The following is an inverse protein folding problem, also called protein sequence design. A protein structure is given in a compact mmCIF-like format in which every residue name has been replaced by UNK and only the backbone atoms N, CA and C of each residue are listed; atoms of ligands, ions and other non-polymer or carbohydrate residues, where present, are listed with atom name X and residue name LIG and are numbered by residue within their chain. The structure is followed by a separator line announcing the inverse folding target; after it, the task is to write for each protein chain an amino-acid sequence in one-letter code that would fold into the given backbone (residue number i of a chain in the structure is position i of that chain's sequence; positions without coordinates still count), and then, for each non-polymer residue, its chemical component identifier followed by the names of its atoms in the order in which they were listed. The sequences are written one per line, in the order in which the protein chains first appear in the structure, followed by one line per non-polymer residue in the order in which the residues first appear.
data_IF_752361482764
#
_entry.id   IF_752361482764
#
_cell.length_a   1.000
_cell.length_b   1.000
_cell.length_c   1.000
_cell.angle_alpha   90.00
_cell.angle_beta   90.00
_cell.angle_gamma   90.00
#
_symmetry.space_group_name_H-M   'P 1'
#
loop_
_entity.id
_entity.type
_entity.pdbx_description
1 polymer ?
#
# COMPACT_ATOMS: atom_id res chain seq x y z
N UNK A 1 -1.07 2.38 -6.87
CA UNK A 1 0.06 1.47 -5.16
C UNK A 1 1.32 2.38 -5.44
N UNK A 2 1.71 3.04 -4.61
CA UNK A 2 3.00 3.37 -4.74
C UNK A 2 4.23 2.28 -4.51
N UNK A 3 5.68 2.46 -5.33
CA UNK A 3 6.62 1.28 -4.81
C UNK A 3 7.12 1.43 -2.90
N UNK A 4 7.01 0.56 -2.65
CA UNK A 4 7.71 0.51 -1.05
C UNK A 4 9.03 0.35 -1.27
N UNK A 5 10.00 1.41 -1.01
CA UNK A 5 11.37 1.04 -0.72
C UNK A 5 11.84 0.58 0.40
N UNK A 6 12.85 -0.64 0.17
CA UNK A 6 13.12 -0.93 1.71
C UNK A 6 14.93 -0.40 1.89
N UNK A 7 14.70 0.68 3.06
CA UNK A 7 15.81 1.49 3.53
C UNK A 7 16.61 0.81 4.39
N UNK A 8 16.40 -0.51 5.45
CA UNK A 8 16.89 -0.82 6.31
C UNK A 8 16.99 -2.73 6.04
N UNK A 9 17.49 -2.98 6.95
CA UNK A 9 17.96 -4.44 6.82
C UNK A 9 16.81 -5.57 7.31
N UNK A 10 15.60 -4.32 8.29
CA UNK A 10 14.85 -5.10 9.29
C UNK A 10 15.84 -5.33 10.73
N UNK A 11 14.49 -5.75 11.88
CA UNK A 11 15.23 -5.74 13.34
C UNK A 11 15.88 -6.87 13.43
N UNK A 12 17.17 -7.05 14.29
CA UNK A 12 17.67 -7.86 14.69
C UNK A 12 17.12 -9.28 15.12
N UNK A 13 15.71 -9.09 15.78
CA UNK A 13 15.00 -10.57 15.77
C UNK A 13 14.30 -11.05 14.92
N UNK A 14 13.73 -9.92 13.75
CA UNK A 14 14.28 -10.79 12.46
C UNK A 14 14.75 -11.03 11.76
N UNK A 15 16.35 -10.74 11.42
CA UNK A 15 17.44 -11.63 11.14
C UNK A 15 17.49 -12.88 12.26
N UNK A 16 17.86 -13.04 12.90
CA UNK A 16 17.80 -13.94 13.79
C UNK A 16 16.80 -15.02 13.73
N UNK A 17 15.52 -15.07 13.59
CA UNK A 17 14.61 -15.84 12.76
C UNK A 17 14.56 -16.25 11.22
N UNK A 18 15.59 -15.43 10.62
CA UNK A 18 15.29 -15.83 9.33
C UNK A 18 16.86 -16.98 9.18
N UNK A 19 17.93 -16.49 9.89
CA UNK A 19 18.74 -17.20 9.72
C UNK A 19 18.52 -19.04 9.69
N UNK A 20 17.38 -19.01 10.11
CA UNK A 20 16.85 -20.81 10.22
C UNK A 20 15.60 -20.57 9.66
N UNK A 21 15.23 -20.20 8.18
CA UNK A 21 14.10 -19.90 7.83
C UNK A 21 13.35 -21.19 8.02
N UNK A 22 11.86 -21.53 8.02
CA UNK A 22 10.69 -22.28 7.90
C UNK A 22 10.88 -23.15 6.84
N UNK A 23 11.09 -24.25 6.77
CA UNK A 23 10.90 -25.03 5.84
C UNK A 23 9.64 -25.63 4.94
N UNK A 24 8.64 -25.25 5.92
CA UNK A 24 7.31 -25.62 5.45
C UNK A 24 5.68 -24.77 5.86
N UNK A 25 4.79 -24.84 5.52
CA UNK A 25 3.73 -23.78 6.09
C UNK A 25 3.06 -24.12 7.48
N UNK A 26 3.16 -25.48 7.52
CA UNK A 26 3.15 -25.35 9.48
C UNK A 26 4.13 -25.02 10.13
N UNK A 27 5.47 -24.83 9.82
CA UNK A 27 6.52 -24.09 10.33
C UNK A 27 6.60 -22.80 10.38
N UNK A 28 5.85 -22.46 8.95
CA UNK A 28 5.98 -20.88 8.95
C UNK A 28 4.99 -19.78 9.79
N UNK A 29 3.42 -21.10 10.36
CA UNK A 29 2.38 -20.36 10.66
C UNK A 29 2.99 -20.67 12.22
N UNK A 30 3.69 -21.58 12.72
CA UNK A 30 3.79 -21.65 14.39
C UNK A 30 4.79 -20.63 14.92
N UNK A 31 5.91 -20.47 13.57
CA UNK A 31 7.13 -19.59 14.11
C UNK A 31 6.61 -18.28 13.93
N UNK A 32 5.93 -17.74 13.19
CA UNK A 32 5.36 -16.40 12.89
C UNK A 32 4.26 -16.57 14.40
N UNK A 33 3.57 -17.03 14.82
CA UNK A 33 2.97 -17.06 16.19
C UNK A 33 3.81 -17.28 16.98
N UNK A 34 4.65 -17.33 17.32
CA UNK A 34 5.84 -17.66 18.33
C UNK A 34 6.92 -16.28 18.01
N UNK A 35 7.18 -15.76 17.24
CA UNK A 35 7.95 -14.52 16.61
C UNK A 35 7.69 -13.50 17.93
N UNK A 36 6.32 -13.33 18.45
CA UNK A 36 6.48 -12.57 19.62
C UNK A 36 5.54 -10.99 19.14
N UNK A 37 4.83 -10.39 20.08
CA UNK A 37 4.29 -9.68 19.40
C UNK A 37 4.72 -8.23 19.57
N UNK A 38 5.58 -7.93 20.77
CA UNK A 38 6.56 -7.04 20.82
C UNK A 38 7.65 -7.13 19.36
N UNK A 39 8.32 -7.87 18.78
CA UNK A 39 8.94 -8.31 17.67
C UNK A 39 8.20 -7.65 16.38
N UNK A 40 6.75 -7.94 16.29
CA UNK A 40 5.95 -7.79 15.51
C UNK A 40 5.55 -6.22 15.72
N UNK A 41 5.42 -5.63 16.54
CA UNK A 41 5.30 -3.85 16.95
C UNK A 41 6.90 -3.48 16.53
N UNK A 42 7.72 -3.58 16.95
CA UNK A 42 9.06 -3.25 16.19
C UNK A 42 8.97 -3.35 15.00
N UNK A 43 8.72 -4.68 14.74
CA UNK A 43 9.35 -4.36 12.75
C UNK A 43 8.43 -3.77 11.85
N UNK A 44 6.59 -3.43 12.65
CA UNK A 44 5.24 -2.68 12.35
C UNK A 44 5.83 -1.12 12.12
N UNK A 45 6.73 -0.54 13.35
CA UNK A 45 7.41 1.01 13.07
C UNK A 45 7.94 0.98 11.78
N UNK A 46 9.01 -0.15 11.85
CA UNK A 46 9.81 -0.05 10.60
C UNK A 46 9.21 0.44 8.86
N UNK A 47 8.36 -0.88 9.20
CA UNK A 47 7.67 -0.96 7.73
C UNK A 47 6.44 0.08 8.04
N UNK A 48 5.70 1.14 8.53
CA UNK A 48 5.45 1.75 8.51
C UNK A 48 5.87 3.10 8.57
N UNK A 49 7.03 3.28 8.87
CA UNK A 49 8.05 4.79 8.47
C UNK A 49 8.31 4.54 7.26
N UNK A 50 9.06 3.29 6.55
CA UNK A 50 9.17 3.04 5.08
C UNK A 50 8.20 3.25 4.52
N UNK A 51 6.97 3.00 4.85
CA UNK A 51 5.38 3.27 3.76
C UNK A 51 4.78 4.82 4.40
N UNK A 52 5.20 5.76 4.82
CA UNK A 52 4.94 7.19 5.44
C UNK A 52 3.51 6.92 6.22
N UNK A 53 3.80 5.42 6.41
CA UNK A 53 2.05 4.99 7.15
C UNK A 53 0.89 4.50 6.62
N UNK A 54 0.85 4.82 5.48
CA UNK A 54 0.19 4.27 4.04
C UNK A 54 0.46 2.89 4.19
N UNK A 55 -1.24 2.03 3.97
CA UNK A 55 -1.42 0.94 3.41
C UNK A 55 -0.62 0.36 2.06
N UNK A 56 0.43 -0.71 2.27
CA UNK A 56 1.14 -1.20 0.74
C UNK A 56 0.46 -1.07 -0.60
N UNK A 57 -0.47 -1.43 -0.38
CA UNK A 57 -1.69 -1.64 -1.83
C UNK A 57 -2.53 -0.99 -2.10
N UNK A 58 -3.44 -0.29 -0.60
CA UNK A 58 -4.92 0.59 -1.12
C UNK A 58 -4.45 1.95 -0.52
N UNK A 59 -3.31 2.47 -0.28
CA UNK A 59 -3.08 3.90 0.28
C UNK A 59 -3.60 4.49 1.34
N UNK A 60 -4.59 3.77 2.57
CA UNK A 60 -5.38 4.29 2.95
C UNK A 60 -4.80 4.37 4.21
N UNK A 61 -5.17 5.35 5.17
CA UNK A 61 -4.08 5.84 6.60
C UNK A 61 -5.00 4.71 7.76
N UNK A 62 -4.88 3.55 7.51
CA UNK A 62 -5.53 2.76 8.66
C UNK A 62 -5.61 3.20 10.00
N UNK A 63 -4.74 4.00 10.32
CA UNK A 63 -4.61 4.64 11.66
C UNK A 63 -5.92 5.37 11.31
N UNK A 64 -6.08 6.65 10.70
CA UNK A 64 -7.01 7.39 10.41
C UNK A 64 -8.40 6.70 10.54
N UNK A 65 -8.66 5.61 9.96
CA UNK A 65 -9.76 4.91 9.54
C UNK A 65 -10.01 4.05 10.48
N UNK A 66 -9.41 3.74 11.50
CA UNK A 66 -9.60 2.80 13.14
C UNK A 66 -9.70 1.50 12.29
N UNK A 67 -9.28 1.09 11.16
CA UNK A 67 -8.80 -0.54 10.51
C UNK A 67 -7.80 -1.09 11.26
N UNK A 68 -6.62 -0.22 11.77
CA UNK A 68 -5.31 -0.75 11.90
C UNK A 68 -4.36 -1.40 11.17
N UNK A 69 -3.38 -1.97 11.24
CA UNK A 69 -2.13 -2.55 9.92
C UNK A 69 -1.75 -4.37 10.66
N UNK A 70 -1.73 -4.67 9.67
CA UNK A 70 -0.94 -5.89 9.58
C UNK A 70 0.27 -5.98 9.14
N UNK A 71 1.09 -6.97 9.74
CA UNK A 71 2.36 -7.27 8.85
C UNK A 71 2.06 -7.97 7.19
N UNK A 72 1.84 -8.02 6.04
CA UNK A 72 1.63 -8.53 4.59
C UNK A 72 2.73 -9.35 4.77
N UNK A 73 2.51 -10.22 4.15
CA UNK A 73 3.98 -11.45 3.37
C UNK A 73 3.39 -10.85 1.96
N UNK A 74 4.22 -10.21 0.99
CA UNK A 74 3.77 -10.16 -0.28
C UNK A 74 3.77 -11.35 -1.22
N UNK A 75 4.79 -12.20 -0.34
CA UNK A 75 4.58 -13.61 -1.12
C UNK A 75 3.91 -14.63 -0.10
N UNK A 76 2.95 -15.34 -0.11
CA UNK A 76 2.22 -15.75 1.42
C UNK A 76 3.35 -17.01 1.70
N UNK A 77 3.25 -16.54 3.24
CA UNK A 77 3.78 -17.61 4.26
C UNK A 77 3.76 -18.92 3.79
N UNK A 78 2.97 -19.66 3.77
CA UNK A 78 2.35 -20.77 2.99
C UNK A 78 2.83 -20.96 1.43
N UNK A 79 2.89 -20.00 0.81
CA UNK A 79 3.18 -20.40 -0.40
C UNK A 79 4.50 -20.98 -0.94
N UNK A 80 5.49 -19.72 -0.17
CA UNK A 80 6.91 -19.70 0.22
C UNK A 80 7.47 -19.29 1.73
N UNK A 81 7.15 -20.85 2.31
CA UNK A 81 7.90 -20.67 3.93
C UNK A 81 8.84 -20.13 4.53
N UNK A 82 10.07 -20.43 3.23
CA UNK A 82 11.60 -19.75 3.83
C UNK A 82 11.06 -18.04 4.03
N UNK A 83 10.58 -17.28 2.90
CA UNK A 83 10.14 -15.86 3.04
C UNK A 83 9.30 -15.50 3.86
N UNK A 84 9.24 -16.05 5.57
CA UNK A 84 8.10 -15.55 6.43
C UNK A 84 8.78 -14.64 7.11
N UNK A 85 10.22 -14.85 7.30
CA UNK A 85 11.05 -14.06 7.92
C UNK A 85 11.98 -12.83 7.19
N UNK A 86 11.86 -12.93 5.99
CA UNK A 86 12.39 -12.05 4.74
C UNK A 86 12.11 -11.10 4.91
N UNK A 87 12.76 -10.08 5.29
CA UNK A 87 12.34 -8.60 5.42
C UNK A 87 12.04 -7.77 3.82
N UNK A 88 12.40 -8.45 2.86
CA UNK A 88 11.92 -8.23 1.69
C UNK A 88 10.93 -8.85 0.77
N UNK A 89 9.72 -9.27 2.13
CA UNK A 89 9.21 -9.87 1.65
C UNK A 89 7.98 -9.25 2.70
N UNK A 90 8.19 -8.46 3.32
CA UNK A 90 7.09 -8.09 4.42
C UNK A 90 6.31 -6.18 4.02
N UNK A 91 5.25 -6.27 4.15
CA UNK A 91 5.00 -4.62 4.42
C UNK A 91 3.87 -4.46 5.58
N UNK A 92 3.71 -3.20 5.47
CA UNK A 92 2.05 -2.99 6.49
C UNK A 92 0.94 -2.80 5.57
N UNK A 93 -0.09 -3.41 5.54
CA UNK A 93 -1.24 -3.32 4.84
C UNK A 93 -2.12 -3.19 5.96
N UNK A 94 -3.58 -2.22 5.49
CA UNK A 94 -4.79 -2.09 6.68
C UNK A 94 -5.22 -3.26 6.79
N UNK A 95 -6.06 -3.06 7.42
CA UNK A 95 -7.09 -4.60 7.90
C UNK A 95 -6.80 -5.28 8.75
N UNK A 96 -5.87 -4.63 10.19
CA UNK A 96 -5.93 -5.97 11.15
C UNK A 96 -6.46 -7.01 11.80
N UNK A 97 -6.44 -8.08 12.14
CA UNK A 97 -7.48 -9.01 13.01
C UNK A 97 -8.58 -8.45 14.18
N UNK A 98 -7.70 -7.12 15.16
CA UNK A 98 -8.57 -6.88 15.90
C UNK A 98 -9.55 -5.81 15.85
N UNK A 99 -9.48 -4.90 15.00
CA UNK A 99 -10.27 -3.49 14.57
C UNK A 99 -10.91 -3.73 13.03
N UNK A 100 -10.05 -3.87 11.98
CA UNK A 100 -10.61 -3.79 10.48
C UNK A 100 -11.49 -5.16 10.07
N UNK A 101 -10.94 -6.01 9.95
CA UNK A 101 -11.07 -7.27 9.18
C UNK A 101 -12.15 -7.74 9.55
N UNK A 102 -12.66 -8.29 10.74
CA UNK A 102 -14.05 -8.49 10.84
C UNK A 102 -15.77 -7.80 10.32
N UNK A 103 -14.99 -6.56 10.06
CA UNK A 103 -16.42 -5.30 9.34
C UNK A 103 -16.20 -5.83 7.68
N UNK A 104 -15.48 -6.36 6.90
CA UNK A 104 -15.47 -6.70 5.64
C UNK A 104 -15.86 -7.77 5.71
N UNK A 105 -15.34 -8.82 6.37
CA UNK A 105 -15.42 -10.31 5.90
C UNK A 105 -15.00 -10.64 4.48
N UNK A 106 -15.90 -10.81 3.49
CA UNK A 106 -15.99 -12.00 2.32
C UNK A 106 -15.62 -10.27 1.30
N UNK A 107 -15.85 -9.09 2.15
CA UNK A 107 -15.18 -7.82 1.17
C UNK A 107 -13.99 -7.12 1.24
N UNK A 108 -13.09 -8.18 2.16
CA UNK A 108 -11.96 -7.46 2.45
C UNK A 108 -11.03 -7.53 1.44
N UNK A 109 -9.70 -6.34 1.70
CA UNK A 109 -8.93 -6.07 0.57
C UNK A 109 -7.78 -6.08 1.12
N UNK A 110 -7.14 -5.86 -0.15
CA UNK A 110 -5.69 -6.13 0.49
C UNK A 110 -4.89 -7.23 1.07
N UNK A 111 -3.88 -7.49 1.53
CA UNK A 111 -3.61 -8.52 2.08
C UNK A 111 -4.59 -9.71 2.56
N UNK A 112 -6.24 -9.25 3.12
CA UNK A 112 -6.70 -10.02 3.63
C UNK A 112 -8.06 -10.36 2.87
N UNK A 113 -7.87 -10.00 1.00
CA UNK A 113 -8.68 -9.89 -0.11
C UNK A 113 -8.99 -11.54 -0.01
N UNK A 114 -9.62 -12.08 -0.35
CA UNK A 114 -9.93 -13.84 -0.61
C UNK A 114 -9.06 -13.94 -1.46
N UNK A 115 -9.15 -13.55 -3.08
CA UNK A 115 -7.87 -13.84 -3.73
C UNK A 115 -6.48 -14.22 -3.19
N UNK A 116 -5.96 -13.00 -2.09
CA UNK A 116 -4.71 -13.03 -1.51
C UNK A 116 -4.55 -13.98 -0.57
N UNK A 117 -5.69 -14.75 0.36
CA UNK A 117 -5.63 -15.67 1.15
C UNK A 117 -4.95 -17.39 0.22
N UNK A 118 -5.09 -17.24 -1.03
CA UNK A 118 -4.91 -18.23 -1.75
C UNK A 118 -3.44 -18.19 -2.26
N UNK A 119 -2.73 -19.46 -3.37
CA UNK A 119 -1.94 -19.36 -4.06
C UNK A 119 -1.69 -18.04 -4.93
N UNK A 120 -0.59 -17.20 -4.75
CA UNK A 120 -0.47 -15.94 -5.66
C UNK A 120 0.43 -16.26 -7.03
N UNK A 121 -0.34 -15.76 -8.15
CA UNK A 121 0.61 -16.36 -9.23
C UNK A 121 1.88 -15.11 -9.03
N UNK A 122 3.05 -15.14 -8.39
CA UNK A 122 4.15 -14.44 -8.34
C UNK A 122 4.02 -13.65 -9.94
N UNK A 123 4.04 -14.35 -11.10
CA UNK A 123 4.88 -13.60 -12.52
C UNK A 123 3.93 -12.94 -12.85
N UNK A 124 2.45 -12.65 -11.95
CA UNK A 124 1.43 -12.04 -12.63
C UNK A 124 0.95 -10.52 -11.71
N UNK A 125 0.98 -10.75 -10.26
CA UNK A 125 0.89 -10.09 -9.17
C UNK A 125 1.90 -8.84 -9.20
N UNK A 126 1.40 -7.92 -9.21
CA UNK A 126 1.77 -6.72 -9.16
C UNK A 126 2.16 -6.52 -7.81
N UNK A 127 3.20 -6.12 -6.97
CA UNK A 127 3.59 -5.86 -5.62
C UNK A 127 4.04 -4.48 -5.33
N UNK A 128 3.89 -4.37 -4.35
CA UNK A 128 4.62 -3.20 -3.57
C UNK A 128 6.30 -2.52 -3.82
N UNK A 129 6.69 -3.63 -3.24
CA UNK A 129 8.32 -3.59 -3.78
C UNK A 129 8.91 -3.63 -5.09
N UNK A 130 7.92 -3.84 -5.84
CA UNK A 130 8.24 -3.60 -7.50
C UNK A 130 8.70 -2.15 -7.85
N UNK A 131 9.55 -1.93 -8.58
CA UNK A 131 9.98 -0.52 -9.10
C UNK A 131 9.08 -0.25 -10.26
N UNK A 132 8.52 1.15 -10.42
CA UNK A 132 7.35 1.38 -11.27
C UNK A 132 6.29 0.88 -10.93
N UNK A 133 5.57 -0.22 -9.96
CA UNK A 133 4.78 -0.71 -9.80
C UNK A 133 3.12 0.30 -10.34
N UNK A 134 3.54 1.28 -9.75
CA UNK A 134 2.67 2.52 -9.94
C UNK A 134 2.20 2.79 -11.13
N UNK A 135 3.05 2.50 -12.46
CA UNK A 135 2.64 2.67 -13.69
C UNK A 135 1.01 1.84 -14.12
N UNK A 136 0.74 0.86 -13.57
CA UNK A 136 0.27 -0.20 -13.99
C UNK A 136 -1.53 0.33 -13.38
N UNK A 137 -1.69 1.35 -12.59
CA UNK A 137 -2.79 1.66 -12.29
C UNK A 137 -2.95 2.92 -12.83
N UNK A 138 -4.40 3.04 -13.32
CA UNK A 138 -4.82 4.55 -12.66
C UNK A 138 -6.43 4.58 -12.76
N UNK A 139 -6.95 5.42 -11.95
CA UNK A 139 -8.11 5.82 -10.61
C UNK A 139 -8.52 6.84 -11.57
N UNK A 140 -10.12 6.61 -11.93
CA UNK A 140 -10.79 6.93 -12.36
C UNK A 140 -11.87 7.78 -11.06
N UNK A 141 -12.56 8.84 -11.48
CA UNK A 141 -12.58 9.51 -10.63
C UNK A 141 -14.38 9.25 -9.83
N UNK A 142 -15.06 8.19 -10.77
CA UNK A 142 -15.66 6.94 -9.54
C UNK A 142 -15.42 5.82 -8.67
N UNK A 143 -13.61 6.35 -8.30
CA UNK A 143 -13.42 5.62 -7.27
C UNK A 143 -12.67 4.68 -7.83
N UNK A 144 -12.68 3.73 -9.20
CA UNK A 144 -12.19 2.84 -9.07
C UNK A 144 -10.84 2.75 -9.61
N UNK A 145 -10.11 1.48 -9.50
CA UNK A 145 -8.74 1.62 -10.10
C UNK A 145 -8.57 0.59 -11.06
N UNK A 146 -8.38 1.04 -12.30
CA UNK A 146 -8.32 0.46 -13.71
C UNK A 146 -6.48 -0.48 -13.67
N UNK A 147 -6.74 -1.15 -14.91
CA UNK A 147 -5.23 -0.72 -15.49
C UNK A 147 -4.84 0.37 -16.03
N UNK A 148 -3.39 0.84 -16.14
CA UNK A 148 -3.50 2.16 -17.13
C UNK A 148 -3.15 1.99 -18.83
N UNK A 149 -3.33 2.84 -18.84
CA UNK A 149 -4.30 3.20 -20.92
C UNK A 149 -2.89 2.29 -21.37
N UNK A 150 -1.89 3.02 -21.08
CA UNK A 150 -0.50 2.47 -21.90
C UNK A 150 0.59 1.16 -21.97
N UNK A 151 -0.43 0.55 -21.31
CA UNK A 151 0.27 -1.02 -20.89
C UNK A 151 -0.18 -1.97 -22.00
N UNK A 152 1.09 -2.47 -22.53
CA UNK A 152 1.10 -3.93 -23.38
C UNK A 152 0.06 -4.53 -22.42
N UNK A 153 -0.70 -5.76 -24.20
CA UNK A 153 -1.40 -6.70 -23.19
C UNK A 153 -1.08 -7.35 -22.14
N UNK A 154 0.41 -7.79 -21.96
CA UNK A 154 0.62 -8.30 -20.65
C UNK A 154 0.77 -8.07 -19.57
N UNK A 155 1.49 -6.72 -19.72
CA UNK A 155 0.91 -6.07 -18.38
C UNK A 155 -0.42 -5.25 -18.13
N UNK A 156 -1.49 -5.30 -19.18
CA UNK A 156 -2.69 -5.05 -18.46
C UNK A 156 -3.67 -6.25 -18.04
N UNK A 157 -2.76 -7.47 -18.39
CA UNK A 157 -3.27 -9.19 -17.66
C UNK A 157 -2.71 -8.86 -16.12
N UNK A 158 -1.45 -8.43 -16.15
CA UNK A 158 -0.59 -8.22 -15.14
C UNK A 158 -1.95 -7.05 -13.87
N UNK A 159 -1.76 -6.06 -14.72
CA UNK A 159 -2.95 -4.99 -13.64
C UNK A 159 -4.30 -5.78 -13.03
N UNK A 160 -4.92 -6.02 -14.23
CA UNK A 160 -6.15 -6.99 -14.03
C UNK A 160 -6.38 -7.62 -12.70
N UNK A 161 -5.14 -8.92 -13.11
CA UNK A 161 -4.73 -9.83 -12.30
C UNK A 161 -4.73 -9.11 -10.49
N UNK A 162 -3.52 -8.19 -10.44
CA UNK A 162 -3.45 -7.54 -9.27
C UNK A 162 -4.99 -6.94 -8.83
N UNK A 163 -5.53 -6.17 -9.08
CA UNK A 163 -7.05 -5.60 -8.60
C UNK A 163 -7.88 -6.75 -8.54
N UNK A 164 -8.07 -7.52 -8.94
CA UNK A 164 -8.78 -8.65 -9.02
C UNK A 164 -8.11 -9.50 -7.56
N UNK A 165 -6.84 -10.10 -7.54
CA UNK A 165 -6.19 -10.38 -6.40
C UNK A 165 -6.51 -9.95 -5.01
N UNK A 166 -6.30 -8.41 -5.04
CA UNK A 166 -6.29 -7.47 -3.82
C UNK A 166 -7.46 -7.36 -3.58
N UNK A 167 -8.73 -7.49 -4.20
CA UNK A 167 -10.17 -6.74 -3.96
C UNK A 167 -9.88 -5.07 -4.00
N UNK A 168 -9.48 -4.61 -4.76
CA UNK A 168 -8.65 -3.31 -5.18
C UNK A 168 -10.04 -2.10 -4.97
N UNK A 169 -10.89 -2.84 -5.65
CA UNK A 169 -12.35 -2.24 -6.14
C UNK A 169 -13.00 -3.08 -5.16
N UNK A 170 -12.81 -2.92 -3.99
CA UNK A 170 -14.17 -3.34 -2.79
C UNK A 170 -14.94 -2.20 -2.68
N UNK A 171 -16.33 -2.40 -2.30
CA UNK A 171 -17.18 -1.27 -2.13
C UNK A 171 -16.95 0.16 -1.58
N UNK A 172 -16.44 -0.35 -0.25
CA UNK A 172 -15.55 0.83 0.61
C UNK A 172 -14.08 1.41 -0.28
N UNK A 173 -13.53 0.69 -1.16
CA UNK A 173 -12.44 1.46 -1.11
C UNK A 173 -12.73 2.58 -2.67
N UNK A 174 -13.94 2.18 -2.97
CA UNK A 174 -14.25 2.65 -4.49
C UNK A 174 -14.87 4.15 -3.74
N UNK A 175 -16.03 3.81 -2.80
CA UNK A 175 -16.20 4.82 -2.10
C UNK A 175 -15.78 5.58 -1.85
N UNK A 176 -14.70 5.43 -0.87
CA UNK A 176 -13.36 6.32 -0.41
C UNK A 176 -12.18 7.13 -1.07
N UNK A 177 -12.05 6.19 -2.48
CA UNK A 177 -11.56 6.98 -3.13
C UNK A 177 -11.93 7.57 -3.74
N UNK A 178 -13.95 7.43 -4.25
CA UNK A 178 -14.70 8.77 -5.41
C UNK A 178 -14.72 10.09 -3.94
N UNK A 179 -14.73 9.59 -2.90
CA UNK A 179 -15.23 11.26 -2.22
C UNK A 179 -13.65 11.54 -1.80
N UNK A 180 -12.54 11.32 -1.97
CA UNK A 180 -10.99 11.88 -2.02
C UNK A 180 -11.05 12.59 -3.20
N UNK A 181 -11.61 12.06 -4.49
CA UNK A 181 -11.61 12.89 -5.51
C UNK A 181 -12.67 13.77 -6.18
N UNK A 182 -13.79 13.56 -5.09
CA UNK A 182 -14.69 14.95 -5.17
C UNK A 182 -14.08 15.97 -4.35
N UNK A 183 -13.42 15.51 -3.38
CA UNK A 183 -12.56 16.82 -1.76
C UNK A 183 -11.79 17.45 -2.98
N UNK A 184 -10.72 16.76 -3.74
CA UNK A 184 -9.96 17.35 -4.66
C UNK A 184 -10.23 18.51 -5.71
N UNK A 185 -11.29 17.51 -6.28
CA UNK A 185 -12.12 18.66 -7.35
C UNK A 185 -12.79 20.27 -6.61
N UNK A 186 -13.13 19.84 -5.42
CA UNK A 186 -13.33 21.28 -4.65
C UNK A 186 -12.40 22.03 -4.07
N UNK A 187 -11.19 21.45 -3.73
CA UNK A 187 -10.11 21.91 -3.15
C UNK A 187 -9.70 22.86 -4.60
N UNK A 188 -9.67 22.16 -5.11
CA UNK A 188 -9.29 22.93 -6.92
C UNK A 188 -9.51 23.99 -7.06
N UNK A 189 -11.04 23.74 -7.69
CA UNK A 189 -12.19 24.75 -8.01
C UNK A 189 -11.71 26.00 -6.79
N UNK A 190 -11.58 25.84 -5.69
CA UNK A 190 -11.57 27.02 -4.61
C UNK A 190 -10.21 27.49 -4.28
N UNK A 191 -9.50 26.89 -5.33
CA UNK A 191 -7.83 27.35 -5.05
C UNK A 191 -7.85 28.31 -5.95
N UNK A 192 -8.29 27.99 -7.74
CA UNK A 192 -9.04 28.87 -8.56
C UNK A 192 -9.19 29.93 -8.17
N UNK A 193 -10.41 29.84 -8.00
CA UNK A 193 -11.70 31.06 -7.78
C UNK A 193 -10.96 31.67 -6.52
N UNK A 194 -9.84 31.73 -5.68
CA UNK A 194 -9.47 32.42 -4.59
C UNK A 194 -8.46 32.91 -4.91
N UNK A 195 -7.47 32.84 -6.35
CA UNK A 195 -6.51 32.92 -6.09
C UNK A 195 -5.20 32.78 -5.45
N UNK A 196 -5.34 31.34 -4.84
CA UNK A 196 -4.66 30.46 -3.73
C UNK A 196 -3.38 29.93 -4.35
N UNK A 197 -2.21 29.53 -3.80
CA UNK A 197 -1.26 29.24 -4.28
C UNK A 197 -1.34 27.52 -4.17
N UNK A 198 -1.59 26.90 -5.56
CA UNK A 198 -1.51 25.69 -5.88
C UNK A 198 -0.37 24.60 -5.03
N UNK A 199 0.74 25.22 -5.30
CA UNK A 199 1.59 24.75 -4.71
C UNK A 199 1.87 24.65 -2.93
N UNK A 200 1.26 25.46 -2.46
CA UNK A 200 1.11 25.15 -1.08
C UNK A 200 0.24 23.74 -0.49
N UNK A 201 -1.00 23.94 -1.39
CA UNK A 201 -2.24 22.41 -1.29
C UNK A 201 -1.53 21.35 -1.92
N UNK A 202 -0.75 21.32 -2.77
CA UNK A 202 0.45 20.34 -3.16
C UNK A 202 1.11 19.71 -2.39
N UNK A 203 2.02 20.62 -1.63
CA UNK A 203 2.65 20.51 -0.74
C UNK A 203 2.29 20.16 0.63
N UNK A 204 1.25 20.42 1.08
CA UNK A 204 0.12 19.72 1.94
C UNK A 204 -0.43 18.11 1.87
N UNK A 205 -0.50 17.78 0.86
CA UNK A 205 -0.80 16.29 0.31
C UNK A 205 -0.57 15.18 -0.18
N UNK A 206 0.87 15.97 -0.69
CA UNK A 206 1.95 14.99 -1.30
C UNK A 206 3.08 15.34 -0.74
N UNK A 207 3.96 16.03 0.09
CA UNK A 207 4.75 16.17 1.32
C UNK A 207 4.62 15.04 2.51
N UNK A 208 5.79 14.25 2.94
CA UNK A 208 5.40 13.90 4.12
C UNK A 208 5.49 15.12 5.10
N UNK A 209 4.45 14.94 5.94
CA UNK A 209 4.39 15.75 7.29
C UNK A 209 5.47 16.06 7.80
N UNK A 210 5.50 16.58 9.16
CA UNK A 210 6.98 16.82 9.94
C UNK A 210 6.99 15.38 10.84
N UNK A 211 5.53 14.47 11.23
CA UNK A 211 5.82 13.17 11.94
C UNK A 211 6.13 11.96 10.60
N UNK A 212 6.27 12.62 9.77
CA UNK A 212 6.82 11.55 8.47
C UNK A 212 5.83 10.55 8.06
N UNK A 213 4.51 11.30 7.96
CA UNK A 213 3.39 10.61 7.32
C UNK A 213 3.15 11.31 5.79
N UNK A 214 2.88 10.61 5.15
CA UNK A 214 1.90 11.18 3.72
C UNK A 214 0.48 11.14 4.27
N UNK A 215 -0.71 11.67 3.49
CA UNK A 215 -2.19 12.07 3.47
C UNK A 215 -2.52 10.67 2.44
N UNK A 216 -3.72 10.02 2.83
CA UNK A 216 -4.58 9.13 2.33
C UNK A 216 -4.00 9.55 0.45
N UNK A 217 -4.28 7.77 -0.43
CA UNK A 217 -4.87 8.37 -1.52
C UNK A 217 -3.39 8.96 -1.90
N UNK A 218 -2.23 9.01 -1.97
CA UNK A 218 -1.03 9.40 -2.32
C UNK A 218 -0.90 9.24 -4.09
N UNK A 219 -1.23 8.58 -5.03
CA UNK A 219 -1.09 7.61 -5.96
C UNK A 219 -2.36 8.70 -6.97
N UNK A 220 -3.65 8.96 -6.12
CA UNK A 220 -4.67 9.46 -6.88
C UNK A 220 -4.20 10.87 -6.60
N UNK A 221 -3.71 11.65 -5.94
CA UNK A 221 -3.99 13.01 -5.67
C UNK A 221 -2.83 13.10 -7.25
N UNK A 222 -1.69 12.59 -6.46
CA UNK A 222 -0.49 12.36 -7.78
C UNK A 222 -0.77 12.89 -8.97
N UNK A 223 -1.61 11.75 -9.22
CA UNK A 223 -2.55 11.41 -10.40
C UNK A 223 -3.60 12.45 -10.99
N UNK A 224 -4.24 13.41 -10.39
CA UNK A 224 -5.05 14.15 -10.31
C UNK A 224 -4.38 15.33 -10.89
N UNK A 225 -3.38 16.08 -9.65
CA UNK A 225 -2.76 16.95 -10.32
C UNK A 225 -1.58 17.11 -11.55
N UNK A 226 -1.21 15.72 -12.21
CA UNK A 226 0.13 15.46 -13.36
C UNK A 226 0.94 16.19 -12.71
N UNK A 227 1.35 16.76 -13.79
CA UNK A 227 2.91 18.15 -14.01
C UNK A 227 3.27 19.21 -12.54
N UNK A 228 1.94 19.21 -12.30
CA UNK A 228 2.17 20.18 -10.95
C UNK A 228 2.42 19.55 -9.64
N UNK A 229 1.73 18.11 -9.65
CA UNK A 229 2.36 16.81 -8.91
C UNK A 229 3.77 16.91 -8.66
N UNK A 230 4.18 16.34 -10.13
CA UNK A 230 5.49 16.23 -10.38
C UNK A 230 6.69 17.81 -9.42
N UNK A 231 5.72 18.54 -10.25
CA UNK A 231 7.15 19.67 -9.88
C UNK A 231 7.41 19.94 -8.20
N UNK A 232 6.33 20.00 -7.66
CA UNK A 232 6.16 19.51 -6.11
C UNK A 232 6.89 18.51 -5.44
N UNK A 233 6.78 17.35 -5.67
CA UNK A 233 7.37 16.10 -5.41
C UNK A 233 8.85 16.34 -6.16
N UNK A 234 9.50 16.54 -7.10
CA UNK A 234 10.62 17.08 -7.25
C UNK A 234 11.43 18.07 -6.57
N UNK A 235 11.06 19.40 -6.02
CA UNK A 235 11.20 20.04 -5.50
C UNK A 235 11.64 19.83 -3.75
N UNK A 236 10.28 19.29 -3.19
CA UNK A 236 10.55 18.89 -2.01
C UNK A 236 10.39 17.54 -1.25
N UNK A 237 9.95 16.99 -2.35
CA UNK A 237 10.29 15.49 -1.61
C UNK A 237 10.62 14.40 -3.14
N UNK A 238 11.48 14.47 -3.33
CA UNK A 238 12.61 13.68 -4.54
C UNK A 238 12.56 12.23 -4.16
N UNK A 239 12.48 12.07 -2.90
CA UNK A 239 12.69 10.17 -2.78
C UNK A 239 11.93 9.63 -2.22
N UNK A 240 10.08 10.30 -3.30
CA UNK A 240 8.97 9.61 -3.31
C UNK A 240 9.12 9.44 -4.65
N UNK A 241 9.64 9.98 -5.87
CA UNK A 241 9.66 9.88 -7.16
C UNK A 241 10.41 8.45 -7.28
#
# INVERSE_FOLDING_TARGET
MRHVIKTRRGTDALLTAHEQPPQNSDQSTRRWQHFGRENKAALMTLLLNEQYHLCCYSEIRADLRGLGYHIEHVENKSQQPGRTFDYQNLAASALDSENGLHLFGINAFGGHARGKQEAVDMAKFIHCHLPDCSRYFAYLSDGRIVPADELNAQEMERAEYTIDLLNLNSGFLQTERRNHWEELEQLFEEHIEKGWDLQQLLQLELVPSLDHKLHEFFSITRQFFQQEAEQVLQNHAPALI
#
